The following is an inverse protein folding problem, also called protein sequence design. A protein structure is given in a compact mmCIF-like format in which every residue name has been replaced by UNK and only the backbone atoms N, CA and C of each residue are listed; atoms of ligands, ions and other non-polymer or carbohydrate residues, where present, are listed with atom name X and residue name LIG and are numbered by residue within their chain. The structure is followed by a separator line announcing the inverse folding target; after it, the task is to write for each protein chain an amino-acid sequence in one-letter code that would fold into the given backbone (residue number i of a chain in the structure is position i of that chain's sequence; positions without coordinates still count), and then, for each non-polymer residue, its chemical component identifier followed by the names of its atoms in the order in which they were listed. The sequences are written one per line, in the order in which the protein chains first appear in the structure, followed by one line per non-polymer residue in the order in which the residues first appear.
data_IF_019708764389
#
_entry.id   IF_019708764389
#
_cell.length_a   1.000
_cell.length_b   1.000
_cell.length_c   1.000
_cell.angle_alpha   90.00
_cell.angle_beta   90.00
_cell.angle_gamma   90.00
#
_symmetry.space_group_name_H-M   'P 1'
#
loop_
_entity.id
_entity.type
_entity.pdbx_description
1 polymer ?
#
# COMPACT_ATOMS: atom_id res chain seq x y z
N UNK A 1 3.18 37.27 15.01
CA UNK A 1 2.44 37.67 13.79
C UNK A 1 3.17 37.35 11.92
N UNK A 2 3.99 38.06 12.31
CA UNK A 2 5.49 38.01 11.02
C UNK A 2 5.21 36.74 10.23
N UNK A 3 5.69 36.11 11.10
CA UNK A 3 5.92 34.41 10.86
C UNK A 3 4.55 34.06 9.99
N UNK A 4 4.01 33.67 10.87
CA UNK A 4 2.45 33.28 10.23
C UNK A 4 2.38 34.15 8.88
N UNK A 5 1.92 35.56 8.91
CA UNK A 5 1.79 36.12 7.57
C UNK A 5 3.05 35.76 6.48
N UNK A 6 4.29 35.03 6.85
CA UNK A 6 5.58 35.23 6.18
C UNK A 6 5.35 33.52 5.55
N UNK A 7 4.84 32.75 6.37
CA UNK A 7 4.42 31.36 6.27
C UNK A 7 3.24 31.37 4.75
N UNK A 8 1.97 32.26 5.15
CA UNK A 8 0.97 31.88 4.21
C UNK A 8 0.79 33.15 3.22
N UNK A 9 1.87 33.96 2.97
CA UNK A 9 2.68 34.26 1.86
C UNK A 9 3.38 33.84 0.75
N UNK A 10 4.10 32.62 1.80
CA UNK A 10 4.52 31.55 0.84
C UNK A 10 3.90 30.80 0.37
N UNK A 11 2.71 30.31 0.62
CA UNK A 11 1.74 29.12 0.44
C UNK A 11 0.71 30.29 -0.63
N UNK A 12 1.06 31.30 -0.72
CA UNK A 12 0.09 31.76 -1.59
C UNK A 12 0.99 32.10 -3.23
N UNK A 13 1.95 32.65 -2.39
CA UNK A 13 3.27 32.59 -3.95
C UNK A 13 3.28 31.17 -4.87
N UNK A 14 3.94 30.09 -4.02
CA UNK A 14 3.47 28.66 -4.51
C UNK A 14 2.34 28.32 -5.26
N UNK A 15 1.10 28.57 -4.63
CA UNK A 15 -0.21 28.03 -5.17
C UNK A 15 -0.40 29.06 -6.35
N UNK A 16 0.06 30.41 -6.50
CA UNK A 16 0.16 31.10 -7.43
C UNK A 16 0.44 31.18 -8.77
N UNK A 17 2.13 30.40 -8.68
CA UNK A 17 2.98 30.05 -9.67
C UNK A 17 2.91 28.42 -9.87
N UNK A 18 2.03 27.65 -9.76
CA UNK A 18 1.43 26.48 -9.61
C UNK A 18 0.44 26.86 -10.69
N UNK A 19 -0.54 27.71 -10.45
CA UNK A 19 -1.72 27.98 -11.14
C UNK A 19 -1.42 28.93 -12.30
N UNK A 20 -0.30 29.47 -12.75
CA UNK A 20 -0.03 30.15 -13.85
C UNK A 20 0.47 29.29 -15.15
N UNK A 21 1.22 27.85 -14.80
CA UNK A 21 0.86 27.06 -15.40
C UNK A 21 -0.42 26.93 -15.88
N UNK A 22 -1.23 26.21 -14.59
CA UNK A 22 -2.95 25.63 -15.58
C UNK A 22 -3.54 26.99 -16.21
N UNK A 23 -3.14 27.96 -16.17
CA UNK A 23 -3.65 28.97 -17.08
C UNK A 23 -2.83 29.08 -18.46
N UNK A 24 -2.34 28.95 -18.57
CA UNK A 24 -1.15 28.60 -19.76
C UNK A 24 -1.99 27.05 -20.93
N UNK A 25 -2.82 26.14 -20.13
CA UNK A 25 -3.13 25.23 -20.34
C UNK A 25 -4.48 25.64 -21.31
N UNK A 26 -5.49 27.12 -21.75
CA UNK A 26 -6.21 27.57 -22.10
C UNK A 26 -7.01 26.76 -23.12
N UNK A 27 -6.25 26.21 -23.29
CA UNK A 27 -6.93 25.13 -25.07
C UNK A 27 -8.06 24.18 -24.44
N UNK A 28 -7.72 23.96 -22.73
CA UNK A 28 -9.09 23.35 -22.63
C UNK A 28 -10.13 24.11 -22.70
N UNK A 29 -10.49 24.75 -23.01
CA UNK A 29 -11.93 26.15 -22.62
C UNK A 29 -12.25 25.83 -24.42
N UNK A 30 -11.63 25.75 -25.14
CA UNK A 30 -11.95 25.81 -26.36
C UNK A 30 -12.00 24.16 -27.12
N UNK A 31 -11.05 23.37 -26.68
CA UNK A 31 -11.64 21.92 -27.27
C UNK A 31 -12.58 21.03 -26.67
N UNK A 32 -13.16 21.33 -25.72
CA UNK A 32 -13.85 20.16 -24.90
C UNK A 32 -15.83 21.11 -24.70
N UNK A 33 -16.35 20.18 -25.58
CA UNK A 33 -18.30 20.87 -25.87
C UNK A 33 -18.77 20.44 -24.24
N UNK A 34 -18.24 19.62 -23.31
CA UNK A 34 -18.84 18.93 -22.37
C UNK A 34 -17.88 19.94 -21.39
N UNK A 35 -17.04 20.71 -21.06
CA UNK A 35 -16.69 21.76 -20.75
C UNK A 35 -17.60 23.28 -20.30
N UNK A 36 -17.95 23.53 -21.75
CA UNK A 36 -18.66 24.80 -21.87
C UNK A 36 -19.80 24.70 -21.51
N UNK A 37 -20.65 23.94 -21.20
CA UNK A 37 -21.79 23.09 -21.31
C UNK A 37 -21.68 23.41 -18.94
N UNK A 38 -21.14 23.10 -19.00
CA UNK A 38 -20.82 23.15 -17.49
C UNK A 38 -20.31 24.28 -16.81
N UNK A 39 -19.28 25.31 -17.76
CA UNK A 39 -19.22 26.86 -17.65
C UNK A 39 -20.62 27.49 -17.24
N UNK A 40 -21.56 27.08 -18.77
CA UNK A 40 -22.74 28.00 -18.08
C UNK A 40 -23.79 27.42 -17.04
N UNK A 41 -23.60 25.75 -16.66
CA UNK A 41 -24.44 25.47 -15.48
C UNK A 41 -23.59 26.13 -13.93
N UNK A 42 -22.30 26.46 -13.86
CA UNK A 42 -21.58 27.34 -13.08
C UNK A 42 -21.93 28.32 -12.53
N UNK A 43 -22.24 28.99 -13.85
CA UNK A 43 -22.68 30.60 -13.65
C UNK A 43 -23.84 30.24 -13.00
N UNK A 44 -24.88 29.52 -13.92
CA UNK A 44 -26.41 29.32 -13.42
C UNK A 44 -26.33 28.76 -12.10
N UNK A 45 -25.64 28.13 -11.38
CA UNK A 45 -25.53 28.24 -10.09
C UNK A 45 -25.27 28.68 -9.21
N UNK A 46 -23.70 29.38 -9.63
CA UNK A 46 -23.97 30.65 -8.51
C UNK A 46 -24.72 32.30 -8.76
N UNK A 47 -25.36 31.83 -9.72
CA UNK A 47 -26.59 33.32 -10.37
C UNK A 47 -27.88 32.84 -9.67
N UNK A 48 -27.99 31.19 -9.08
CA UNK A 48 -29.15 30.37 -8.32
C UNK A 48 -28.83 30.69 -6.46
N UNK A 49 -27.45 30.51 -6.64
CA UNK A 49 -27.48 30.97 -4.93
C UNK A 49 -27.49 31.91 -4.67
N UNK A 50 -26.95 32.97 -5.19
CA UNK A 50 -27.47 34.53 -4.06
C UNK A 50 -28.25 35.11 -5.68
N UNK A 51 -29.45 35.20 -5.84
CA UNK A 51 -30.07 35.82 -6.72
C UNK A 51 -29.99 37.62 -6.39
N UNK A 52 -29.85 37.78 -5.33
CA UNK A 52 -29.76 39.11 -4.66
C UNK A 52 -28.26 40.18 -4.91
N UNK A 53 -27.50 38.70 -4.92
CA UNK A 53 -25.94 39.34 -5.58
C UNK A 53 -25.98 39.68 -6.72
N UNK A 54 -26.53 39.40 -7.94
CA UNK A 54 -26.49 39.31 -9.26
C UNK A 54 -27.43 40.28 -9.76
N UNK A 55 -28.18 40.44 -9.16
CA UNK A 55 -29.20 41.65 -8.88
C UNK A 55 -28.75 43.02 -8.52
N UNK A 56 -27.76 42.60 -7.49
CA UNK A 56 -27.26 44.31 -7.03
C UNK A 56 -26.35 44.41 -8.13
N UNK A 57 -25.48 43.33 -8.60
CA UNK A 57 -24.28 43.96 -9.61
C UNK A 57 -24.57 44.09 -10.88
N UNK A 58 -25.72 43.92 -11.06
CA UNK A 58 -26.06 44.37 -12.74
C UNK A 58 -26.35 43.29 -13.41
N UNK A 59 -26.28 41.96 -13.38
CA UNK A 59 -26.39 41.02 -13.98
C UNK A 59 -26.85 40.78 -14.85
N UNK A 60 -28.63 41.31 -14.43
CA UNK A 60 -29.83 40.50 -15.33
C UNK A 60 -29.85 41.06 -16.24
N UNK A 61 -29.29 41.42 -17.14
CA UNK A 61 -29.21 42.14 -18.35
C UNK A 61 -27.54 42.50 -19.03
N UNK A 62 -26.99 41.85 -18.68
CA UNK A 62 -25.89 41.10 -19.33
C UNK A 62 -25.87 40.78 -20.93
N UNK A 63 -26.84 41.17 -21.66
CA UNK A 63 -26.77 41.04 -23.09
C UNK A 63 -26.19 42.21 -23.76
N UNK A 64 -24.85 42.57 -24.23
CA UNK A 64 -24.67 43.37 -25.02
C UNK A 64 -25.43 43.60 -26.02
N UNK A 65 -26.37 42.42 -26.61
CA UNK A 65 -26.54 42.54 -27.89
C UNK A 65 -25.98 42.06 -28.84
N UNK A 66 -24.74 41.28 -28.66
CA UNK A 66 -23.82 41.21 -29.37
C UNK A 66 -23.42 39.65 -29.20
N UNK A 67 -23.82 38.41 -29.90
CA UNK A 67 -23.70 37.17 -29.16
C UNK A 67 -22.61 36.80 -29.40
N UNK A 68 -21.44 37.55 -29.71
CA UNK A 68 -19.77 36.89 -29.87
C UNK A 68 -19.48 37.62 -28.30
N UNK A 69 -19.53 38.84 -28.20
CA UNK A 69 -19.07 39.47 -27.00
C UNK A 69 -19.64 38.90 -25.73
N UNK A 70 -20.96 38.42 -25.56
CA UNK A 70 -21.61 38.07 -24.46
C UNK A 70 -21.21 36.80 -24.44
N UNK A 71 -20.91 35.76 -25.13
CA UNK A 71 -19.76 34.50 -25.22
C UNK A 71 -18.59 34.46 -24.68
N UNK A 72 -18.04 35.49 -25.26
CA UNK A 72 -16.64 36.05 -24.70
C UNK A 72 -16.26 36.29 -23.27
N UNK A 73 -17.32 37.28 -22.90
CA UNK A 73 -17.23 37.90 -21.21
C UNK A 73 -17.83 36.44 -20.54
N UNK A 74 -18.69 35.49 -21.23
CA UNK A 74 -19.29 34.41 -20.40
C UNK A 74 -17.82 33.57 -20.30
N UNK A 75 -17.14 33.06 -21.40
CA UNK A 75 -15.99 31.77 -21.14
C UNK A 75 -15.31 33.07 -19.91
N UNK A 76 -14.75 33.96 -20.07
CA UNK A 76 -13.66 34.72 -19.23
C UNK A 76 -14.27 34.67 -17.97
N UNK A 77 -15.71 35.01 -17.72
CA UNK A 77 -16.45 34.94 -16.15
C UNK A 77 -16.09 33.16 -15.71
N UNK A 78 -15.94 32.43 -16.23
CA UNK A 78 -16.10 30.71 -16.07
C UNK A 78 -14.87 30.46 -15.84
N UNK A 79 -13.58 30.90 -16.82
CA UNK A 79 -12.28 30.89 -16.35
C UNK A 79 -11.98 31.53 -15.04
N UNK A 80 -12.40 33.04 -14.93
CA UNK A 80 -11.93 33.15 -13.40
C UNK A 80 -12.17 32.42 -12.54
N UNK A 81 -13.48 32.35 -12.40
CA UNK A 81 -14.13 31.37 -11.55
C UNK A 81 -13.20 29.98 -11.33
N UNK A 82 -13.01 29.70 -11.77
CA UNK A 82 -11.75 27.87 -12.28
C UNK A 82 -10.54 28.09 -11.75
N UNK A 83 -10.27 29.37 -11.83
CA UNK A 83 -9.01 29.48 -12.07
C UNK A 83 -8.84 29.99 -10.42
N UNK A 84 -10.04 30.86 -9.82
CA UNK A 84 -10.19 31.20 -8.39
C UNK A 84 -10.39 29.41 -7.51
N UNK A 85 -10.93 28.89 -8.34
CA UNK A 85 -11.27 27.55 -7.43
C UNK A 85 -10.26 26.41 -7.06
N UNK A 86 -9.07 26.65 -8.51
CA UNK A 86 -7.97 25.80 -8.60
C UNK A 86 -6.96 26.72 -7.80
N UNK A 87 -7.16 27.87 -7.52
CA UNK A 87 -6.23 28.07 -6.61
C UNK A 87 -6.10 28.28 -5.44
N UNK A 88 -7.66 28.08 -4.38
CA UNK A 88 -7.65 27.93 -2.84
C UNK A 88 -8.05 26.45 -3.46
N UNK A 89 -8.01 25.61 -3.63
CA UNK A 89 -7.60 23.83 -3.52
C UNK A 89 -6.14 23.88 -3.50
N UNK A 90 -5.21 24.29 -4.58
CA UNK A 90 -3.96 24.39 -3.98
C UNK A 90 -3.30 25.31 -2.92
N UNK A 91 -3.93 26.75 -2.61
CA UNK A 91 -3.48 27.00 -1.47
C UNK A 91 -3.44 26.40 0.28
N UNK A 92 -4.61 25.34 0.23
CA UNK A 92 -4.92 24.43 1.07
C UNK A 92 -4.18 23.43 1.55
N UNK A 93 -3.52 22.84 -0.04
CA UNK A 93 -2.39 21.50 -0.23
C UNK A 93 -1.25 22.34 0.38
N UNK A 94 -0.91 23.56 0.20
CA UNK A 94 0.52 24.05 0.24
C UNK A 94 0.91 24.17 1.53
N UNK A 95 -0.02 24.16 2.78
CA UNK A 95 0.92 24.04 3.90
C UNK A 95 1.49 22.62 3.90
N UNK A 96 0.63 21.97 3.66
CA UNK A 96 1.29 20.00 4.09
C UNK A 96 2.80 19.76 3.07
N UNK A 97 2.30 20.64 1.90
CA UNK A 97 3.75 20.37 1.10
C UNK A 97 4.59 21.50 1.63
N UNK A 98 4.58 22.39 2.07
CA UNK A 98 5.75 23.10 2.55
C UNK A 98 6.34 22.34 3.85
N UNK A 99 5.03 21.74 4.76
CA UNK A 99 5.44 21.17 6.12
C UNK A 99 5.97 19.97 5.67
N UNK A 100 6.04 19.07 5.07
CA UNK A 100 6.88 17.63 4.51
C UNK A 100 7.96 18.04 3.85
N UNK A 101 8.51 19.38 2.99
CA UNK A 101 9.92 19.85 2.72
C UNK A 101 10.47 20.30 3.73
N UNK A 102 9.66 21.21 4.88
CA UNK A 102 10.77 21.89 5.82
C UNK A 102 10.88 20.51 6.89
N UNK A 103 10.29 19.78 7.14
CA UNK A 103 10.50 18.17 7.93
C UNK A 103 11.79 17.31 7.06
N UNK A 104 12.04 17.34 5.68
CA UNK A 104 12.75 16.32 4.81
C UNK A 104 13.92 17.41 5.51
N UNK A 105 14.36 18.29 5.17
CA UNK A 105 15.13 19.81 5.70
C UNK A 105 16.00 19.49 7.07
N UNK A 106 14.93 19.75 7.68
CA UNK A 106 15.29 19.38 9.26
C UNK A 106 16.17 18.12 9.51
N UNK A 107 15.13 16.90 9.03
CA UNK A 107 16.11 15.58 9.30
C UNK A 107 16.99 15.70 8.40
N UNK A 108 17.48 15.79 7.36
CA UNK A 108 18.06 15.93 6.50
C UNK A 108 20.04 16.94 7.40
N UNK A 109 19.33 17.66 8.24
CA UNK A 109 20.60 18.51 8.85
C UNK A 109 20.96 18.11 9.68
N UNK A 110 20.02 17.22 10.83
CA UNK A 110 20.07 16.46 12.27
C UNK A 110 20.70 15.48 11.94
N UNK A 111 21.66 14.79 10.72
CA UNK A 111 22.28 13.70 10.47
C UNK A 111 21.65 12.18 10.20
N UNK A 112 20.44 12.71 11.00
CA UNK A 112 19.27 11.55 10.59
C UNK A 112 19.21 11.67 9.40
N UNK A 113 19.65 10.52 8.69
CA UNK A 113 19.71 10.08 7.54
C UNK A 113 18.06 9.63 6.80
N UNK A 114 17.22 10.16 7.46
CA UNK A 114 15.85 9.92 7.93
C UNK A 114 15.22 10.02 6.34
N UNK A 115 14.79 8.20 5.97
CA UNK A 115 14.35 8.15 4.67
C UNK A 115 14.68 8.29 3.36
N UNK A 116 15.90 8.38 3.08
CA UNK A 116 16.33 8.00 1.50
C UNK A 116 16.64 6.61 1.03
N UNK A 117 16.68 5.92 2.35
CA UNK A 117 17.57 4.77 2.07
C UNK A 117 15.87 3.91 2.76
N UNK A 118 14.96 4.64 3.37
CA UNK A 118 13.72 3.40 3.47
C UNK A 118 13.67 2.76 1.92
N UNK A 119 13.89 1.48 1.35
CA UNK A 119 14.11 0.68 -0.08
C UNK A 119 12.63 1.00 0.00
N UNK A 120 12.48 1.69 -1.37
CA UNK A 120 11.13 1.62 -2.21
C UNK A 120 10.54 0.59 -1.75
N UNK A 121 9.26 1.07 -1.29
CA UNK A 121 8.87 -0.16 -0.81
C UNK A 121 8.37 -0.88 -1.65
N UNK A 122 8.40 -2.35 -1.78
CA UNK A 122 7.99 -3.30 -3.13
C UNK A 122 6.79 -3.18 -3.89
N UNK A 123 6.78 -3.00 -4.89
CA UNK A 123 5.19 -2.92 -5.50
C UNK A 123 4.62 -3.76 -4.99
N UNK A 124 5.01 -4.93 -4.86
CA UNK A 124 3.92 -6.10 -4.53
C UNK A 124 3.93 -6.44 -3.14
N UNK A 125 4.67 -5.53 -2.28
CA UNK A 125 3.91 -5.21 -0.58
C UNK A 125 2.85 -4.11 -0.54
N UNK A 126 2.83 -3.42 -1.92
CA UNK A 126 1.96 -2.47 -1.18
C UNK A 126 0.85 -2.97 -1.87
N UNK A 127 0.81 -3.55 -3.28
CA UNK A 127 -0.39 -4.48 -3.42
C UNK A 127 -1.01 -5.50 -2.57
N UNK A 128 -0.30 -6.01 -2.06
CA UNK A 128 -0.68 -6.75 -0.44
C UNK A 128 -1.39 -6.05 0.74
N UNK A 129 -0.70 -4.94 1.33
CA UNK A 129 -1.25 -4.31 1.96
C UNK A 129 -2.43 -3.80 1.56
N UNK A 130 -3.19 -3.25 0.48
CA UNK A 130 -4.06 -2.56 -0.35
C UNK A 130 -5.46 -3.49 -0.39
N UNK A 131 -4.64 -5.21 -0.20
CA UNK A 131 -5.68 -6.28 -0.45
C UNK A 131 -6.35 -6.66 1.39
N UNK A 132 -5.42 -6.31 1.60
CA UNK A 132 -5.31 -7.50 2.99
C UNK A 132 -5.70 -6.31 4.35
N UNK A 133 -4.31 -5.26 4.24
CA UNK A 133 -4.74 -4.36 5.27
C UNK A 133 -6.00 -3.26 4.99
N UNK A 134 -5.95 -2.70 4.18
CA UNK A 134 -6.98 -2.08 4.05
C UNK A 134 -8.06 -2.47 3.63
N UNK A 135 -9.32 -3.24 3.90
CA UNK A 135 -10.21 -4.72 2.99
C UNK A 135 -11.23 -3.11 2.79
N UNK A 136 -11.41 -2.60 1.42
CA UNK A 136 -12.01 -1.89 1.12
C UNK A 136 -13.29 -2.98 1.15
N UNK A 137 -14.71 -2.68 2.21
CA UNK A 137 -15.07 -3.28 2.53
C UNK A 137 -16.37 -4.32 1.51
N UNK A 138 -16.66 -5.42 1.89
CA UNK A 138 -17.13 -6.79 1.12
C UNK A 138 -18.02 -6.54 -0.32
N UNK A 139 -18.47 -5.19 0.05
CA UNK A 139 -19.80 -4.86 -1.01
C UNK A 139 -19.09 -4.10 -2.66
N UNK A 140 -17.33 -3.56 -2.11
CA UNK A 140 -16.36 -3.16 -3.01
C UNK A 140 -15.69 -4.42 -3.75
N UNK A 141 -15.72 -5.60 -3.39
CA UNK A 141 -15.03 -6.12 -3.57
C UNK A 141 -15.32 -6.81 -5.20
N UNK A 142 -16.39 -6.64 -5.56
CA UNK A 142 -16.97 -7.03 -7.23
C UNK A 142 -17.94 -8.86 -6.57
N UNK A 143 -18.23 -8.94 -7.78
CA UNK A 143 -18.74 -10.29 -7.83
C UNK A 143 -17.26 -11.35 -7.37
N UNK A 144 -18.11 -11.66 -5.99
CA UNK A 144 -16.26 -12.63 -5.34
C UNK A 144 -16.36 -14.23 -6.33
N UNK A 145 -15.26 -14.10 -7.33
CA UNK A 145 -14.87 -15.15 -7.81
C UNK A 145 -13.99 -15.74 -6.56
N UNK A 146 -14.83 -16.80 -5.85
CA UNK A 146 -14.08 -17.42 -4.79
C UNK A 146 -13.44 -18.47 -4.99
N UNK A 147 -13.17 -18.74 -5.93
CA UNK A 147 -12.56 -19.95 -6.70
C UNK A 147 -10.95 -19.08 -6.90
N UNK A 148 -10.86 -18.24 -7.66
CA UNK A 148 -9.87 -17.22 -8.32
C UNK A 148 -9.72 -16.57 -6.68
N UNK A 149 -10.09 -15.79 -6.02
CA UNK A 149 -9.75 -15.31 -4.56
C UNK A 149 -9.27 -16.51 -3.51
N UNK A 150 -9.47 -17.89 -3.96
CA UNK A 150 -9.13 -19.04 -2.95
C UNK A 150 -7.46 -18.99 -3.46
N UNK A 151 -7.29 -19.03 -4.66
CA UNK A 151 -6.16 -19.59 -5.16
C UNK A 151 -5.26 -18.05 -5.52
N UNK A 152 -5.62 -16.85 -5.40
CA UNK A 152 -4.91 -15.53 -5.14
C UNK A 152 -4.18 -15.73 -4.06
N UNK A 153 -4.90 -15.81 -2.88
CA UNK A 153 -4.64 -15.76 -1.26
C UNK A 153 -3.35 -16.76 -0.97
N UNK A 154 -3.45 -17.78 -2.06
CA UNK A 154 -2.49 -19.21 -1.51
C UNK A 154 -0.96 -19.00 -2.44
N UNK A 155 -1.46 -18.00 -3.49
CA UNK A 155 -0.31 -17.45 -4.59
C UNK A 155 0.53 -16.22 -3.32
N UNK A 156 -0.49 -15.39 -3.04
CA UNK A 156 0.10 -14.44 -2.39
C UNK A 156 1.20 -14.70 -0.88
N UNK A 157 0.80 -16.02 -0.44
CA UNK A 157 1.22 -16.08 0.65
C UNK A 157 2.54 -16.85 -0.16
N UNK A 158 2.66 -17.12 -0.83
CA UNK A 158 4.06 -17.72 -1.86
C UNK A 158 5.09 -16.80 -1.90
N UNK A 159 4.35 -15.85 -2.41
CA UNK A 159 4.63 -14.28 -3.25
C UNK A 159 5.15 -13.46 -1.68
N UNK A 160 4.82 -13.65 -0.21
CA UNK A 160 5.08 -13.07 0.89
C UNK A 160 6.59 -13.84 1.06
N UNK A 161 6.51 -15.02 1.00
CA UNK A 161 7.46 -15.76 1.65
C UNK A 161 8.96 -16.19 0.68
N UNK A 162 8.79 -15.88 -1.09
CA UNK A 162 9.68 -15.90 -1.85
C UNK A 162 10.49 -14.19 -1.67
N UNK A 163 9.80 -13.15 -1.15
CA UNK A 163 10.42 -12.05 -0.91
C UNK A 163 11.00 -12.02 0.46
N UNK A 164 10.52 -12.54 1.93
CA UNK A 164 11.14 -13.32 2.81
C UNK A 164 12.59 -13.50 2.21
N UNK A 165 12.49 -15.12 1.61
CA UNK A 165 14.08 -15.56 1.51
C UNK A 165 14.99 -14.55 0.46
N UNK A 166 14.35 -13.65 -0.75
CA UNK A 166 15.42 -12.86 -0.99
C UNK A 166 15.98 -11.92 -0.26
N UNK A 167 14.81 -11.06 0.73
CA UNK A 167 15.08 -9.94 2.08
C UNK A 167 16.52 -10.80 2.39
N UNK A 168 16.23 -11.83 3.37
CA UNK A 168 16.82 -12.86 3.91
C UNK A 168 18.81 -13.08 3.19
N UNK A 169 18.59 -13.16 2.31
CA UNK A 169 19.75 -13.42 1.23
C UNK A 169 20.46 -11.83 1.60
N UNK A 170 20.00 -11.06 0.88
CA UNK A 170 20.52 -9.88 1.67
C UNK A 170 21.08 -9.25 2.44
N UNK A 171 20.11 -9.84 3.43
CA UNK A 171 21.21 -9.26 4.99
C UNK A 171 21.91 -10.14 4.98
N UNK A 172 22.34 -11.04 4.94
CA UNK A 172 23.12 -12.42 4.94
C UNK A 172 24.51 -11.84 4.39
N UNK A 173 24.74 -11.25 3.05
CA UNK A 173 25.26 -10.72 2.19
C UNK A 173 26.07 -9.13 3.10
N UNK A 174 24.86 -8.58 3.19
CA UNK A 174 24.99 -7.24 3.94
C UNK A 174 25.58 -7.58 5.75
N UNK A 175 25.65 -8.65 6.11
CA UNK A 175 26.24 -9.02 7.17
C UNK A 175 27.46 -9.65 7.24
N UNK A 176 27.54 -10.26 6.22
CA UNK A 176 28.95 -10.71 5.73
C UNK A 176 29.91 -9.88 5.61
N UNK A 177 29.50 -8.68 4.89
CA UNK A 177 30.30 -7.45 4.64
C UNK A 177 30.39 -6.22 5.98
N UNK A 178 29.53 -6.37 6.56
CA UNK A 178 29.43 -5.39 7.81
C UNK A 178 30.56 -6.12 8.65
N UNK A 179 30.66 -7.20 9.05
CA UNK A 179 31.41 -8.01 9.63
C UNK A 179 32.96 -8.43 9.49
N UNK A 180 33.25 -8.13 8.33
CA UNK A 180 34.71 -7.91 7.47
C UNK A 180 35.05 -6.90 7.81
N UNK A 181 34.30 -5.43 7.74
CA UNK A 181 34.61 -4.43 7.78
C UNK A 181 34.60 -4.20 9.66
N UNK A 182 33.87 -4.20 10.29
CA UNK A 182 33.76 -4.68 11.83
C UNK A 182 35.20 -5.03 12.16
N UNK A 183 35.84 -5.99 11.58
CA UNK A 183 37.13 -6.81 12.27
C UNK A 183 38.19 -6.32 11.54
N UNK A 184 38.12 -5.75 10.19
CA UNK A 184 39.09 -4.77 9.88
C UNK A 184 39.83 -3.59 10.12
N UNK A 185 38.90 -3.08 10.85
CA UNK A 185 39.08 -1.60 11.55
C UNK A 185 39.88 -1.48 12.66
N UNK A 186 40.97 -0.66 12.16
CA UNK A 186 41.44 -0.63 13.70
C UNK A 186 40.95 0.56 14.48
N UNK A 187 40.63 1.69 13.48
CA UNK A 187 40.06 2.80 14.45
C UNK A 187 38.66 2.46 15.18
N UNK A 188 38.75 2.71 16.49
CA UNK A 188 37.59 2.25 17.24
C UNK A 188 36.25 3.16 16.83
N UNK A 189 36.27 4.77 16.03
CA UNK A 189 35.45 4.78 15.37
C UNK A 189 34.59 4.69 14.30
N UNK A 190 35.27 4.22 13.78
CA UNK A 190 35.13 3.13 12.31
C UNK A 190 34.61 2.07 12.60
N UNK A 191 34.85 1.65 13.54
CA UNK A 191 34.39 -0.23 14.15
C UNK A 191 32.73 0.58 14.65
N UNK A 192 32.51 1.75 15.29
CA UNK A 192 31.20 2.17 15.93
C UNK A 192 30.16 2.25 14.80
N UNK A 193 30.83 2.98 13.55
CA UNK A 193 30.48 3.08 12.49
C UNK A 193 29.75 2.18 11.91
N UNK A 194 30.61 1.02 11.81
CA UNK A 194 30.19 -0.14 10.75
C UNK A 194 28.89 -1.34 11.55
N UNK A 195 29.19 -0.94 13.18
CA UNK A 195 28.31 -1.58 14.06
C UNK A 195 26.69 -0.80 13.71
N UNK A 196 26.79 0.51 13.92
CA UNK A 196 25.63 1.57 13.42
C UNK A 196 25.04 1.27 12.03
N UNK A 197 25.70 0.85 11.53
CA UNK A 197 25.36 0.54 9.99
C UNK A 197 24.34 -0.89 9.59
N UNK A 198 25.07 -1.47 10.69
CA UNK A 198 24.69 -3.12 10.82
C UNK A 198 23.03 -3.10 11.34
N UNK A 199 23.40 -2.34 12.69
CA UNK A 199 22.13 -2.47 13.53
C UNK A 199 20.83 -1.32 12.32
N UNK A 200 21.14 -0.37 11.99
CA UNK A 200 20.19 -0.35 10.84
C UNK A 200 19.55 -1.06 10.22
N UNK A 201 20.59 -2.13 9.27
CA UNK A 201 19.93 -2.81 7.96
C UNK A 201 19.38 -3.91 8.92
N UNK A 202 19.71 -4.43 9.94
CA UNK A 202 18.73 -5.59 10.87
C UNK A 202 17.86 -4.78 11.43
N UNK A 203 17.54 -3.43 11.73
CA UNK A 203 16.09 -3.09 12.07
C UNK A 203 15.50 -2.75 10.42
N UNK A 204 15.70 -2.21 9.78
CA UNK A 204 14.76 -2.73 8.09
C UNK A 204 14.54 -3.71 7.73
N UNK A 205 15.43 -4.61 8.19
CA UNK A 205 14.70 -6.28 8.10
C UNK A 205 13.70 -6.85 8.90
N UNK A 206 14.08 -5.93 10.04
CA UNK A 206 13.08 -6.60 11.39
C UNK A 206 11.52 -5.75 10.76
N UNK A 207 11.47 -4.32 10.65
CA UNK A 207 10.58 -3.44 9.65
C UNK A 207 9.70 -4.13 8.67
N UNK A 208 10.58 -5.09 7.67
CA UNK A 208 10.04 -5.86 6.61
C UNK A 208 9.25 -7.28 6.83
N UNK A 209 9.86 -7.69 7.95
CA UNK A 209 9.15 -9.17 8.68
C UNK A 209 8.14 -8.50 9.33
N UNK A 210 7.80 -7.90 10.23
CA UNK A 210 6.83 -7.09 10.89
C UNK A 210 5.60 -6.93 9.59
N UNK A 211 6.10 -6.62 8.69
CA UNK A 211 4.80 -5.95 7.48
C UNK A 211 4.18 -7.72 6.97
N UNK A 212 4.86 -8.33 6.80
CA UNK A 212 4.97 -9.67 6.24
C UNK A 212 3.84 -10.50 7.51
N UNK A 213 4.57 -10.23 8.77
CA UNK A 213 4.00 -10.72 9.85
C UNK A 213 2.17 -10.42 9.56
N UNK A 214 2.48 -9.06 9.33
CA UNK A 214 0.55 -8.00 9.80
C UNK A 214 0.06 -8.73 8.14
N UNK A 215 0.74 -8.76 7.32
CA UNK A 215 -0.18 -8.98 6.18
C UNK A 215 -0.57 -10.54 6.30
N UNK A 216 -0.04 -11.34 6.88
CA UNK A 216 -0.31 -12.80 6.85
C UNK A 216 -1.28 -12.99 7.80
N UNK A 217 -1.14 -12.38 8.99
CA UNK A 217 -2.45 -12.20 9.97
C UNK A 217 -3.81 -11.62 9.43
N UNK A 218 -4.04 -11.04 8.44
CA UNK A 218 -4.94 -10.31 7.91
C UNK A 218 -5.42 -11.13 6.88
N UNK A 219 -4.61 -11.97 6.31
CA UNK A 219 -4.93 -12.94 4.98
C UNK A 219 -5.49 -14.06 5.38
N UNK A 220 -4.76 -14.51 6.47
CA UNK A 220 -5.65 -15.70 7.44
C UNK A 220 -7.18 -15.37 7.19
N UNK A 221 -8.43 -14.43 7.66
CA UNK A 221 -9.53 -14.24 7.61
C UNK A 221 -10.16 -13.99 6.16
N UNK A 222 -9.35 -13.40 5.41
CA UNK A 222 -10.06 -13.32 3.93
C UNK A 222 -9.83 -14.86 3.56
N UNK A 223 -8.78 -15.03 3.61
CA UNK A 223 -8.64 -16.54 2.72
C UNK A 223 -9.77 -17.44 3.22
N UNK A 224 -10.03 -17.81 5.06
CA UNK A 224 -11.61 -18.64 5.05
C UNK A 224 -12.78 -18.31 4.82
N UNK A 225 -12.77 -16.96 4.79
CA UNK A 225 -14.05 -15.77 4.25
C UNK A 225 -14.21 -16.11 2.71
N UNK A 226 -13.19 -16.67 1.55
CA UNK A 226 -13.70 -17.07 0.25
C UNK A 226 -13.49 -18.16 0.25
N UNK A 227 -12.60 -19.07 1.20
CA UNK A 227 -12.49 -20.61 0.60
C UNK A 227 -13.10 -21.42 1.56
N UNK A 228 -13.91 -21.19 2.50
CA UNK A 228 -14.71 -22.26 3.21
C UNK A 228 -16.26 -21.71 2.50
N UNK A 229 -16.69 -20.73 2.18
CA UNK A 229 -17.99 -21.02 1.30
C UNK A 229 -17.98 -21.68 -0.11
N UNK A 230 -16.89 -21.16 -0.72
CA UNK A 230 -16.74 -22.21 -1.91
C UNK A 230 -16.91 -23.64 -1.46
N UNK A 231 -15.82 -24.39 -1.00
CA UNK A 231 -16.08 -25.77 -0.57
C UNK A 231 -17.44 -26.40 -0.03
N UNK A 232 -17.85 -25.39 0.29
CA UNK A 232 -19.06 -25.45 1.46
C UNK A 232 -20.30 -25.61 0.25
N UNK A 233 -20.17 -24.76 -0.64
CA UNK A 233 -21.08 -25.13 -1.51
C UNK A 233 -20.74 -25.97 -3.11
N UNK A 234 -19.58 -26.39 -2.68
CA UNK A 234 -19.32 -28.13 -3.78
C UNK A 234 -20.07 -29.04 -3.23
N UNK A 235 -20.56 -28.96 -4.60
CA UNK A 235 -21.75 -30.33 -4.25
C UNK A 235 -21.32 -31.04 -5.64
N UNK A 236 -19.96 -32.42 -5.34
CA UNK A 236 -19.41 -33.06 -6.35
C UNK A 236 -20.29 -34.11 -6.88
N UNK A 237 -20.69 -34.16 -7.69
CA UNK A 237 -21.82 -34.64 -7.99
C UNK A 237 -20.98 -35.67 -10.15
N UNK A 238 -20.36 -35.19 -9.94
CA UNK A 238 -18.93 -35.47 -11.27
C UNK A 238 -17.62 -35.85 -10.82
N UNK A 239 -17.20 -36.20 -11.88
CA UNK A 239 -15.42 -36.83 -11.52
C UNK A 239 -15.02 -35.20 -11.69
N UNK A 240 -15.65 -34.39 -12.21
CA UNK A 240 -14.99 -32.90 -12.70
C UNK A 240 -14.74 -32.42 -11.09
N UNK A 241 -15.91 -32.11 -10.73
CA UNK A 241 -16.38 -31.59 -9.31
C UNK A 241 -14.98 -32.19 -8.60
N UNK A 242 -14.78 -33.73 -8.60
CA UNK A 242 -14.03 -34.56 -7.61
C UNK A 242 -12.45 -34.13 -7.74
N UNK A 243 -12.61 -33.52 -9.24
CA UNK A 243 -10.79 -33.23 -9.64
C UNK A 243 -10.48 -31.62 -8.72
N UNK A 244 -11.51 -30.90 -9.38
CA UNK A 244 -11.28 -29.33 -8.80
C UNK A 244 -11.20 -29.56 -6.99
N UNK A 245 -11.68 -29.80 -5.87
CA UNK A 245 -11.66 -30.16 -5.00
C UNK A 245 -10.19 -30.81 -4.44
N UNK A 246 -9.79 -31.76 -5.43
CA UNK A 246 -8.75 -32.53 -5.21
C UNK A 246 -7.58 -31.83 -5.55
N UNK A 247 -7.46 -30.49 -6.59
CA UNK A 247 -6.41 -29.93 -7.17
C UNK A 247 -6.44 -28.62 -5.95
N UNK A 248 -7.49 -28.71 -5.52
CA UNK A 248 -7.85 -27.22 -4.00
C UNK A 248 -6.62 -28.16 -3.24
N UNK A 249 -7.09 -29.34 -2.69
CA UNK A 249 -6.33 -29.93 -1.74
C UNK A 249 -5.02 -30.12 -1.84
N UNK A 250 -4.43 -30.66 -2.72
CA UNK A 250 -3.03 -30.69 -3.72
C UNK A 250 -2.39 -29.11 -3.19
N UNK A 251 -3.04 -27.99 -4.46
CA UNK A 251 -2.65 -26.83 -3.73
C UNK A 251 -1.85 -26.29 -2.81
N UNK A 252 -3.27 -26.38 -1.69
CA UNK A 252 -2.97 -25.92 -0.45
C UNK A 252 -2.14 -27.00 0.42
N UNK A 253 -1.75 -28.24 0.58
CA UNK A 253 -0.89 -28.73 1.03
C UNK A 253 0.94 -28.65 0.91
N UNK A 254 0.91 -28.77 -0.47
CA UNK A 254 1.53 -28.17 -1.34
C UNK A 254 2.41 -26.57 -1.20
N UNK A 255 1.77 -25.65 -0.83
CA UNK A 255 1.84 -24.41 -0.12
C UNK A 255 2.64 -24.44 1.10
N UNK A 256 1.52 -25.08 2.15
CA UNK A 256 1.80 -25.59 3.37
C UNK A 256 3.02 -25.84 3.59
N UNK A 257 3.61 -27.02 2.73
CA UNK A 257 4.93 -27.62 3.28
C UNK A 257 6.10 -26.74 2.34
N UNK A 258 6.07 -26.15 1.12
CA UNK A 258 7.06 -25.38 0.60
C UNK A 258 7.12 -23.87 1.87
N UNK A 259 5.99 -23.28 1.62
CA UNK A 259 6.44 -22.23 2.51
C UNK A 259 6.78 -22.35 4.05
N UNK A 260 6.36 -23.63 4.73
CA UNK A 260 6.52 -24.03 6.33
C UNK A 260 8.64 -24.40 6.07
N UNK A 261 8.71 -24.99 5.52
CA UNK A 261 10.45 -25.42 5.09
C UNK A 261 10.91 -23.99 4.40
N UNK A 262 10.61 -23.10 3.81
CA UNK A 262 11.44 -21.58 3.74
C UNK A 262 11.04 -20.82 4.81
N UNK A 263 10.27 -20.62 5.58
CA UNK A 263 10.37 -19.99 7.21
C UNK A 263 11.55 -20.82 7.73
N UNK A 264 11.32 -22.03 8.11
CA UNK A 264 12.04 -22.55 8.87
C UNK A 264 13.21 -22.61 8.35
N UNK A 265 14.05 -22.71 7.01
CA UNK A 265 15.36 -22.44 6.63
C UNK A 265 16.05 -20.76 7.16
N UNK A 266 15.16 -19.60 6.90
CA UNK A 266 15.16 -18.18 7.58
C UNK A 266 15.25 -18.17 8.81
N UNK A 267 14.23 -18.72 9.61
CA UNK A 267 14.36 -18.74 10.49
C UNK A 267 15.77 -19.07 11.38
N UNK A 268 16.89 -20.50 10.96
CA UNK A 268 17.57 -20.98 11.17
C UNK A 268 18.60 -19.79 10.99
N UNK A 269 18.62 -19.18 10.05
CA UNK A 269 19.81 -18.50 9.14
C UNK A 269 19.44 -17.33 10.44
N UNK A 270 18.38 -16.22 10.42
CA UNK A 270 18.61 -15.08 11.41
C UNK A 270 18.96 -15.84 12.59
N UNK A 271 18.48 -16.57 13.32
CA UNK A 271 19.13 -16.90 14.94
C UNK A 271 20.61 -17.10 14.53
N UNK A 272 20.93 -17.90 13.97
CA UNK A 272 22.55 -17.88 13.56
C UNK A 272 22.76 -16.69 13.32
N UNK A 273 22.52 -15.69 13.17
CA UNK A 273 22.70 -14.20 13.10
C UNK A 273 22.60 -13.22 14.51
N UNK A 274 22.07 -14.04 15.32
CA UNK A 274 21.52 -13.17 16.59
C UNK A 274 22.87 -13.46 16.95
N UNK A 275 23.05 -14.83 17.27
CA UNK A 275 23.76 -15.18 17.99
C UNK A 275 24.92 -15.02 17.94
N UNK A 276 25.74 -14.75 16.71
CA UNK A 276 26.98 -13.92 16.27
C UNK A 276 27.26 -12.71 17.03
N UNK A 277 26.23 -11.60 17.30
CA UNK A 277 26.08 -10.34 17.58
C UNK A 277 25.40 -10.04 19.37
N UNK A 278 24.96 -11.06 19.57
CA UNK A 278 24.23 -10.80 21.07
C UNK A 278 25.71 -10.26 22.02
N UNK A 279 26.01 -9.45 22.50
CA UNK A 279 26.74 -9.18 23.50
C UNK A 279 28.14 -8.18 22.97
N UNK A 280 27.85 -7.74 21.44
CA UNK A 280 28.92 -7.60 20.35
C UNK A 280 28.74 -5.59 20.96
N UNK A 281 27.60 -5.02 21.05
CA UNK A 281 27.52 -3.81 21.57
C UNK A 281 25.66 -3.72 22.04
N UNK A 282 25.43 -2.97 22.17
CA UNK A 282 24.13 -2.71 22.66
C UNK A 282 23.19 -2.59 21.59
N UNK A 283 23.22 -1.47 20.81
CA UNK A 283 22.69 -1.28 19.18
C UNK A 283 22.67 -2.46 18.94
N UNK A 284 23.41 -3.50 18.64
CA UNK A 284 23.39 -5.02 17.59
C UNK A 284 22.50 -6.00 18.60
N UNK A 285 22.19 -5.65 19.94
CA UNK A 285 21.67 -6.04 21.24
C UNK A 285 20.28 -6.32 20.91
N UNK A 286 19.96 -4.98 20.77
CA UNK A 286 18.48 -4.54 20.39
C UNK A 286 18.03 -4.89 19.82
N UNK A 287 18.50 -4.26 18.06
CA UNK A 287 18.05 -4.56 16.77
C UNK A 287 17.81 -6.42 16.06
N UNK A 288 18.80 -7.22 17.04
CA UNK A 288 18.64 -9.01 17.06
C UNK A 288 17.85 -8.83 17.73
N UNK A 289 17.42 -8.76 19.46
CA UNK A 289 16.91 -8.80 19.48
C UNK A 289 15.15 -8.64 18.99
N UNK A 290 15.50 -7.79 18.71
CA UNK A 290 13.73 -7.40 17.54
C UNK A 290 13.89 -8.08 16.45
N UNK A 291 15.23 -8.34 15.92
CA UNK A 291 14.46 -9.72 14.87
C UNK A 291 14.39 -10.83 14.88
N UNK A 292 14.59 -11.02 16.10
CA UNK A 292 13.94 -12.37 16.99
C UNK A 292 12.99 -12.55 17.37
N UNK A 293 12.67 -11.38 17.57
CA UNK A 293 10.79 -11.20 17.91
C UNK A 293 9.86 -11.11 16.84
N UNK A 294 10.15 -10.47 16.06
CA UNK A 294 9.43 -9.84 15.03
C UNK A 294 9.57 -11.59 13.92
N UNK A 295 10.61 -12.55 13.64
CA UNK A 295 10.34 -13.75 13.48
C UNK A 295 9.78 -14.66 13.99
N UNK A 296 9.57 -14.58 15.16
CA UNK A 296 8.57 -15.43 16.19
C UNK A 296 7.10 -14.95 15.70
N UNK A 297 7.11 -13.55 16.34
CA UNK A 297 5.55 -13.19 15.49
C UNK A 297 5.15 -13.96 14.18
N UNK A 298 6.02 -13.62 13.41
CA UNK A 298 5.61 -13.96 11.99
C UNK A 298 5.34 -15.84 12.08
N UNK A 299 6.17 -16.17 12.52
CA UNK A 299 6.06 -17.90 12.98
C UNK A 299 4.60 -18.08 13.44
N UNK A 300 4.03 -17.24 14.38
CA UNK A 300 2.81 -17.38 14.78
C UNK A 300 2.15 -17.09 14.44
N UNK A 301 2.09 -15.98 12.55
CA UNK A 301 0.75 -15.52 12.04
C UNK A 301 1.05 -16.89 10.79
N UNK A 302 2.21 -17.50 10.59
CA UNK A 302 2.30 -18.79 10.01
C UNK A 302 1.49 -19.76 10.19
N UNK A 303 1.58 -20.43 11.60
CA UNK A 303 0.70 -21.03 12.51
C UNK A 303 -0.58 -21.08 12.47
N UNK A 304 -1.31 -19.88 12.23
CA UNK A 304 -2.61 -19.05 12.30
C UNK A 304 -3.13 -19.55 10.77
N UNK A 305 -2.08 -19.94 9.67
CA UNK A 305 -2.28 -19.74 8.46
C UNK A 305 -2.66 -21.40 7.99
N UNK A 306 -1.51 -22.20 8.43
CA UNK A 306 -1.06 -23.88 8.47
C UNK A 306 -2.44 -24.55 9.45
N UNK A 307 -3.28 -23.79 10.23
CA UNK A 307 -4.62 -24.51 11.03
C UNK A 307 -5.49 -23.81 9.76
N UNK A 308 -5.56 -22.56 9.61
CA UNK A 308 -6.76 -22.05 8.62
C UNK A 308 -6.69 -22.99 7.55
N UNK A 309 -5.26 -23.35 6.60
CA UNK A 309 -5.20 -24.68 5.78
C UNK A 309 -5.85 -25.82 5.80
N UNK A 310 -5.02 -26.51 7.44
CA UNK A 310 -5.64 -27.24 7.67
C UNK A 310 -7.62 -27.63 7.79
N UNK A 311 -8.02 -26.75 8.65
CA UNK A 311 -9.22 -26.72 8.84
C UNK A 311 -10.30 -27.28 6.90
N UNK A 312 -9.62 -26.13 5.77
CA UNK A 312 -9.85 -26.56 4.63
C UNK A 312 -9.41 -27.83 3.73
N UNK A 313 -8.58 -28.37 3.99
CA UNK A 313 -8.07 -29.38 3.71
C UNK A 313 -9.11 -30.44 4.20
N UNK A 314 -9.46 -30.30 5.79
CA UNK A 314 -10.47 -31.79 6.18
C UNK A 314 -11.77 -31.35 5.83
N UNK A 315 -12.16 -30.47 5.22
CA UNK A 315 -13.62 -30.12 4.90
C UNK A 315 -13.37 -30.44 3.41
N UNK A 316 -12.30 -30.13 2.57
CA UNK A 316 -12.25 -30.33 1.37
C UNK A 316 -12.41 -32.29 1.03
N UNK A 317 -11.49 -33.07 2.08
CA UNK A 317 -11.59 -34.14 2.17
C UNK A 317 -12.42 -35.43 2.21
N UNK A 318 -13.19 -34.15 3.50
CA UNK A 318 -14.67 -35.08 3.04
C UNK A 318 -15.55 -34.95 2.22
N UNK A 319 -16.12 -33.76 1.46
CA UNK A 319 -16.41 -33.24 0.61
C UNK A 319 -16.13 -34.27 -0.53
N UNK A 320 -14.92 -34.63 -1.14
CA UNK A 320 -14.63 -35.37 -1.67
C UNK A 320 -14.99 -37.34 -1.50
N UNK A 321 -14.61 -37.42 -0.56
CA UNK A 321 -15.21 -38.77 -0.12
C UNK A 321 -16.87 -39.06 0.11
N UNK A 322 -17.44 -37.92 0.12
CA UNK A 322 -18.88 -38.12 -0.17
C UNK A 322 -19.09 -37.85 -1.36
N UNK A 323 -18.65 -37.12 -2.21
CA UNK A 323 -18.75 -37.02 -3.78
C UNK A 323 -18.68 -38.71 -4.54
N UNK A 324 -17.95 -39.33 -3.68
CA UNK A 324 -17.02 -40.45 -4.34
C UNK A 324 -18.38 -41.58 -4.29
N UNK A 325 -18.55 -42.00 -2.82
CA UNK A 325 -19.89 -42.72 -2.43
C UNK A 325 -21.04 -42.33 -3.10
N UNK A 326 -21.34 -41.16 -3.27
CA UNK A 326 -22.78 -40.62 -4.56
C UNK A 326 -22.68 -41.34 -5.67
N UNK A 327 -20.67 -40.96 -6.50
CA UNK A 327 -20.60 -41.64 -7.80
C UNK A 327 -21.14 -43.13 -7.96
N UNK A 328 -20.70 -43.76 -6.52
CA UNK A 328 -20.48 -45.33 -7.11
C UNK A 328 -21.77 -45.55 -6.23
N UNK A 329 -22.86 -45.05 -5.90
CA UNK A 329 -24.20 -45.89 -5.75
C UNK A 329 -24.95 -45.37 -7.19
N UNK A 330 -24.73 -44.71 -8.02
CA UNK A 330 -24.94 -44.39 -9.48
C UNK A 330 -24.79 -44.96 -10.36
N UNK A 331 -23.84 -46.02 -10.30
CA UNK A 331 -23.21 -46.70 -11.58
C UNK A 331 -23.86 -48.53 -10.59
#
# INVERSE_FOLDING_TARGET
MRRFFGFWWRCVRTAAGGNSTFANDWQWVFGNPAISAFGTAIIGLFGAFSPTLAKRLGFSEMTTGWPIIDTFIGALGAFVVTWMVAFLVRLLNEPVVLFEAQKARADKLEGIESGRDRPKKDKMIVILEERYLFPKGLMQRGFLDHEADSQRAIDDVKIIFDLLTARTNELTKLTEKSSKRISSAKDSSKKREAVKILAGHLDAYSDRVAEFSDIIRALVPVYLECTMPFVDRADPRTQEDINVLENLRISVHTNIVAVGEGLQIQRNTVDSMVQRYVGVTHDLTVATQRMSAVMADLGTGFQKYVAACQQIHSLVERKIEDGKKRLEQAL
#
